data_IF_774968774465
#
_entry.id   IF_774968774465
#
_cell.length_a   1.000
_cell.length_b   1.000
_cell.length_c   1.000
_cell.angle_alpha   90.00
_cell.angle_beta   90.00
_cell.angle_gamma   90.00
#
_symmetry.space_group_name_H-M   'P 1'
#
loop_
_entity.id
_entity.type
_entity.pdbx_description
1 polymer ?
#
# COMPACT_ATOMS: atom_id res chain seq x y z
N UNK A 1 5.84 6.05 13.35
CA UNK A 1 6.33 4.97 13.11
C UNK A 1 6.58 3.37 13.74
N UNK A 2 6.87 2.33 13.40
CA UNK A 2 6.45 1.41 14.39
C UNK A 2 7.82 0.71 14.28
N UNK A 3 8.32 0.20 15.40
CA UNK A 3 9.40 -0.58 15.66
C UNK A 3 8.92 -1.74 16.20
N UNK A 4 9.51 -2.79 15.45
CA UNK A 4 9.55 -4.26 16.02
C UNK A 4 10.91 -4.92 16.46
N UNK A 5 11.35 -5.73 17.62
CA UNK A 5 12.24 -6.32 17.99
C UNK A 5 11.85 -7.59 17.72
N UNK A 6 12.54 -8.15 16.58
CA UNK A 6 12.59 -9.40 16.46
C UNK A 6 13.26 -10.67 16.22
N UNK A 7 13.09 -11.70 17.60
CA UNK A 7 14.33 -12.31 17.96
C UNK A 7 14.81 -13.12 16.36
N UNK A 8 16.47 -13.40 16.53
CA UNK A 8 16.98 -13.94 15.19
C UNK A 8 16.60 -12.93 13.98
N UNK A 9 16.41 -11.99 13.97
CA UNK A 9 16.34 -11.27 12.47
C UNK A 9 17.07 -9.51 13.09
N UNK A 10 16.44 -9.40 14.40
CA UNK A 10 16.68 -8.00 14.60
C UNK A 10 15.73 -6.92 14.91
N UNK A 11 16.15 -5.86 14.93
CA UNK A 11 15.33 -4.81 15.04
C UNK A 11 14.63 -4.25 13.39
N UNK A 12 13.01 -4.02 13.08
CA UNK A 12 12.44 -3.72 11.84
C UNK A 12 11.72 -1.98 12.41
N UNK A 13 12.49 -1.10 11.54
CA UNK A 13 12.01 0.32 11.51
C UNK A 13 10.81 0.94 10.48
N UNK A 14 9.68 0.40 10.47
CA UNK A 14 8.74 0.84 9.56
C UNK A 14 8.06 1.82 9.57
N UNK A 15 8.36 2.49 8.41
CA UNK A 15 7.92 4.22 8.46
C UNK A 15 6.71 4.50 7.36
N UNK A 16 6.87 3.15 6.40
CA UNK A 16 5.77 3.20 4.73
C UNK A 16 4.99 2.42 4.95
N UNK A 17 3.71 1.98 5.16
CA UNK A 17 2.74 1.42 4.01
C UNK A 17 2.65 1.19 2.32
N UNK A 18 2.98 0.58 2.27
CA UNK A 18 2.52 0.55 0.75
C UNK A 18 1.81 -0.33 0.38
N UNK A 19 0.72 -0.33 -0.12
CA UNK A 19 -0.62 -1.59 -0.25
C UNK A 19 -1.47 -1.22 -1.78
N UNK A 20 -1.26 -2.12 -2.71
CA UNK A 20 -1.93 -2.60 -3.66
C UNK A 20 -3.49 -2.13 -3.29
N UNK A 21 -4.16 -1.59 -4.39
CA UNK A 21 -5.77 -1.32 -3.85
C UNK A 21 -6.76 -2.55 -4.82
N UNK A 22 -7.08 -2.60 -5.80
CA UNK A 22 -7.83 -3.51 -6.08
C UNK A 22 -7.39 -5.22 -6.36
N UNK A 23 -8.31 -5.60 -5.76
CA UNK A 23 -7.53 -7.03 -5.51
C UNK A 23 -6.92 -7.39 -3.69
N UNK A 24 -7.00 -6.00 -2.86
CA UNK A 24 -5.93 -6.20 -2.17
C UNK A 24 -7.05 -5.58 -0.94
N UNK A 25 -6.76 -4.36 -0.86
CA UNK A 25 -8.20 -2.97 -0.40
C UNK A 25 -9.34 -3.26 -0.69
N UNK A 26 -9.71 -3.42 -1.64
CA UNK A 26 -10.96 -3.44 -2.50
C UNK A 26 -10.99 -4.26 -3.35
N UNK A 27 -12.42 -4.02 -3.76
CA UNK A 27 -13.23 -5.82 -4.30
C UNK A 27 -14.46 -4.83 -5.62
N UNK A 28 -13.78 -5.32 -6.93
CA UNK A 28 -14.40 -4.46 -7.95
C UNK A 28 -14.49 -2.69 -7.87
N UNK A 29 -13.74 -2.12 -7.25
CA UNK A 29 -13.29 -0.36 -6.77
C UNK A 29 -14.02 -0.41 -5.48
N UNK A 30 -14.34 -1.18 -4.80
CA UNK A 30 -15.47 -0.99 -3.98
C UNK A 30 -14.42 -1.23 -2.87
N UNK A 31 -14.04 -0.18 -1.68
CA UNK A 31 -13.40 -0.60 -0.17
C UNK A 31 -13.88 -1.62 0.41
N UNK A 32 -13.46 -2.80 1.02
CA UNK A 32 -13.73 -3.92 1.69
C UNK A 32 -14.05 -2.94 3.71
N UNK A 33 -15.02 -3.41 3.62
CA UNK A 33 -15.77 -2.96 5.54
C UNK A 33 -14.76 -2.91 6.41
N UNK A 34 -15.04 -1.65 6.82
CA UNK A 34 -14.21 -1.10 8.07
C UNK A 34 -12.46 -0.90 8.02
N UNK A 35 -12.38 -1.02 6.93
CA UNK A 35 -10.70 -0.27 6.50
C UNK A 35 -10.73 0.84 6.64
N UNK A 36 -11.59 1.49 6.27
CA UNK A 36 -11.89 2.76 6.72
C UNK A 36 -10.87 3.32 8.00
N UNK A 37 -11.57 2.84 8.92
CA UNK A 37 -10.84 2.75 10.42
C UNK A 37 -9.71 2.25 10.55
N UNK A 38 -9.28 1.20 10.22
CA UNK A 38 -8.46 0.37 10.44
C UNK A 38 -6.91 1.38 9.48
N UNK A 39 -7.10 1.58 7.86
CA UNK A 39 -6.13 2.38 7.61
C UNK A 39 -6.05 3.80 8.15
N UNK A 40 -7.03 4.67 8.99
CA UNK A 40 -6.98 5.60 9.44
C UNK A 40 -6.13 5.96 10.54
N UNK A 41 -6.07 4.97 11.35
CA UNK A 41 -5.37 4.13 12.66
C UNK A 41 -4.34 4.27 12.39
N UNK A 42 -3.68 3.51 11.16
CA UNK A 42 -2.17 3.08 11.14
C UNK A 42 -1.80 4.60 10.29
N UNK A 43 -2.05 5.65 9.97
CA UNK A 43 -2.29 6.91 9.53
C UNK A 43 -1.19 7.60 10.80
N UNK A 44 -1.44 7.45 11.84
CA UNK A 44 -0.59 7.73 13.12
C UNK A 44 0.58 7.25 13.12
N UNK A 45 0.79 6.20 12.88
CA UNK A 45 2.29 5.51 12.77
C UNK A 45 2.78 5.13 11.33
N UNK A 46 2.39 5.25 10.67
CA UNK A 46 3.21 4.63 9.08
C UNK A 46 2.30 5.82 8.14
N UNK A 47 3.15 6.37 7.32
CA UNK A 47 2.77 6.88 5.89
C UNK A 47 2.12 6.12 5.18
N UNK A 48 0.43 5.96 4.78
CA UNK A 48 0.36 4.95 3.59
C UNK A 48 0.18 5.42 2.35
N UNK A 49 0.74 4.75 1.43
CA UNK A 49 0.82 4.78 0.10
C UNK A 49 -0.06 3.91 -0.31
N UNK A 50 -0.69 4.23 -1.97
CA UNK A 50 -1.56 3.34 -2.04
C UNK A 50 -1.16 3.39 -3.59
N UNK A 51 -1.28 2.22 -4.34
CA UNK A 51 -0.39 1.75 -5.91
C UNK A 51 -1.54 1.30 -6.41
N UNK A 52 -1.50 2.14 -7.51
CA UNK A 52 -3.26 1.17 -8.25
C UNK A 52 -3.11 1.21 -9.98
N UNK A 53 -3.53 0.49 -10.43
CA UNK A 53 -3.44 0.87 -11.87
C UNK A 53 -5.28 1.51 -12.34
N UNK A 54 -5.96 1.16 -11.24
CA UNK A 54 -7.63 1.49 -11.67
C UNK A 54 -8.21 1.34 -12.19
N UNK A 55 -8.01 -0.08 -12.56
CA UNK A 55 -9.02 -0.98 -13.38
C UNK A 55 -10.46 -1.02 -13.73
N UNK A 56 -10.40 -0.21 -12.62
CA UNK A 56 -12.36 0.23 -12.48
C UNK A 56 -12.90 1.27 -12.41
N UNK A 57 -11.61 2.62 -12.36
CA UNK A 57 -12.02 3.81 -12.37
C UNK A 57 -12.44 4.57 -11.18
N UNK A 58 -12.68 3.65 -9.77
CA UNK A 58 -12.99 4.01 -8.92
C UNK A 58 -11.89 4.62 -8.19
N UNK A 59 -11.02 4.75 -8.46
CA UNK A 59 -9.81 5.29 -7.26
C UNK A 59 -9.94 6.69 -6.27
N UNK A 60 -10.51 7.79 -7.08
CA UNK A 60 -11.32 8.59 -6.45
C UNK A 60 -11.83 8.77 -5.53
N UNK A 61 -12.74 7.59 -5.59
CA UNK A 61 -13.75 7.48 -4.60
C UNK A 61 -13.00 7.16 -3.41
N UNK A 62 -12.29 6.21 -3.70
CA UNK A 62 -11.58 5.35 -2.33
C UNK A 62 -11.01 6.52 -1.86
N UNK A 63 -10.16 7.20 -2.76
CA UNK A 63 -9.22 8.23 -2.38
C UNK A 63 -10.00 9.45 -1.06
N UNK A 64 -10.59 9.87 -1.80
CA UNK A 64 -11.68 10.36 -0.51
C UNK A 64 -12.06 9.70 0.57
N UNK A 65 -12.61 8.50 0.70
CA UNK A 65 -13.20 7.63 2.09
C UNK A 65 -12.02 7.55 2.76
N UNK A 66 -10.81 7.68 2.38
CA UNK A 66 -9.58 7.08 2.62
C UNK A 66 -8.35 8.62 3.02
N UNK A 67 -9.36 9.65 2.71
CA UNK A 67 -8.69 11.06 2.59
C UNK A 67 -7.08 10.40 2.40
N UNK A 68 -6.89 9.97 1.25
CA UNK A 68 -5.54 9.31 0.52
C UNK A 68 -5.48 9.94 -0.53
N UNK A 69 -4.64 9.87 -1.44
CA UNK A 69 -4.21 10.16 -2.70
C UNK A 69 -3.43 8.73 -3.21
N UNK A 70 -3.39 8.10 -4.07
CA UNK A 70 -3.46 7.03 -4.72
C UNK A 70 -2.06 7.08 -5.96
N UNK A 71 -0.84 6.76 -5.85
CA UNK A 71 -0.13 6.61 -7.10
C UNK A 71 -0.69 5.83 -8.24
N UNK A 72 -0.25 6.48 -9.15
CA UNK A 72 -1.00 5.62 -10.34
C UNK A 72 0.33 4.44 -11.46
N UNK A 73 -0.23 3.44 -11.27
CA UNK A 73 0.95 2.86 -12.17
C UNK A 73 0.24 2.78 -13.67
N UNK A 74 0.93 3.21 -14.51
CA UNK A 74 0.58 2.71 -15.63
C UNK A 74 0.86 1.32 -15.92
N UNK A 75 0.15 1.03 -17.11
CA UNK A 75 0.12 -0.16 -17.58
C UNK A 75 1.46 -0.63 -18.15
N UNK A 76 1.62 -1.60 -17.81
CA UNK A 76 2.95 -2.42 -18.47
C UNK A 76 3.99 -2.93 -17.16
N UNK A 77 5.09 -3.96 -16.93
CA UNK A 77 5.81 -4.09 -16.17
C UNK A 77 5.45 -3.35 -14.72
N UNK A 78 4.28 -3.69 -14.06
CA UNK A 78 3.75 -3.56 -13.16
C UNK A 78 4.11 -3.59 -12.03
N UNK A 79 5.15 -4.34 -11.77
CA UNK A 79 6.28 -5.71 -10.71
C UNK A 79 7.21 -4.46 -10.82
N UNK A 80 8.17 -4.41 -11.53
CA UNK A 80 9.21 -3.57 -11.44
C UNK A 80 8.58 -2.03 -10.92
N UNK A 81 7.63 -1.08 -11.34
CA UNK A 81 7.48 -0.02 -11.22
C UNK A 81 6.88 -0.18 -9.71
N UNK A 82 6.21 -1.38 -9.27
CA UNK A 82 6.02 -1.38 -7.34
C UNK A 82 7.13 -1.39 -6.63
N UNK A 83 7.90 -2.46 -7.01
CA UNK A 83 9.36 -2.66 -6.33
C UNK A 83 10.21 -1.12 -6.26
N UNK A 84 10.52 -0.24 -7.84
CA UNK A 84 10.52 0.90 -7.92
C UNK A 84 10.39 1.86 -6.61
N UNK A 85 9.22 1.92 -6.56
CA UNK A 85 8.60 3.26 -5.65
C UNK A 85 8.82 2.45 -4.08
N UNK A 86 8.41 1.23 -3.87
CA UNK A 86 9.17 0.38 -2.81
C UNK A 86 11.07 0.97 -2.38
N UNK A 87 11.63 0.40 -3.77
CA UNK A 87 12.96 0.85 -3.30
C UNK A 87 13.43 3.01 -3.17
N UNK A 88 12.66 3.39 -3.40
CA UNK A 88 12.78 5.12 -3.55
C UNK A 88 12.03 5.21 -2.00
N UNK A 89 11.34 4.55 -1.66
CA UNK A 89 11.28 4.79 -0.23
C UNK A 89 11.74 4.52 0.97
N UNK A 90 12.92 3.15 0.81
CA UNK A 90 14.10 2.99 1.40
C UNK A 90 13.24 1.23 1.77
N UNK A 91 13.33 0.70 1.04
CA UNK A 91 12.91 -0.98 1.06
C UNK A 91 12.81 -1.47 2.69
N UNK A 92 13.86 -1.30 3.17
CA UNK A 92 13.94 -1.46 4.43
C UNK A 92 13.21 -1.10 5.38
N UNK A 93 12.14 0.16 5.01
CA UNK A 93 11.26 0.90 6.17
C UNK A 93 10.13 0.24 5.77
N UNK A 94 9.68 -0.37 4.31
CA UNK A 94 8.23 -0.65 3.74
C UNK A 94 7.67 -1.86 4.47
N UNK A 95 6.59 -1.80 5.02
CA UNK A 95 5.72 -2.89 5.11
C UNK A 95 4.98 -2.91 3.87
N UNK A 96 4.79 -3.77 2.74
CA UNK A 96 3.73 -4.06 1.47
C UNK A 96 3.20 -4.65 1.51
N UNK A 97 1.76 -4.33 1.03
CA UNK A 97 0.78 -5.59 1.08
C UNK A 97 0.25 -5.78 -0.76
N UNK A 98 -0.29 -6.88 -0.50
CA UNK A 98 -0.77 -6.76 -2.01
C UNK A 98 -0.79 -8.41 -2.64
N UNK A 99 -1.94 -8.60 -3.42
CA UNK A 99 -2.77 -9.70 -3.69
C UNK A 99 -2.11 -10.06 -5.33
N UNK A 100 -1.51 -9.43 -6.15
CA UNK A 100 -1.24 -10.29 -7.36
C UNK A 100 -0.12 -10.43 -7.65
N UNK A 101 0.43 -10.94 -8.63
CA UNK A 101 1.58 -11.55 -9.43
C UNK A 101 2.71 -10.17 -9.59
N UNK A 102 1.90 -9.01 -9.42
CA UNK A 102 3.09 -7.74 -9.86
C UNK A 102 2.91 -7.62 -8.17
N UNK A 103 2.76 -7.83 -7.24
CA UNK A 103 3.30 -7.69 -5.81
C UNK A 103 4.06 -7.87 -5.58
N UNK A 104 4.75 -8.94 -6.02
CA UNK A 104 5.69 -10.00 -5.75
C UNK A 104 7.17 -9.79 -5.60
N UNK A 105 7.31 -9.06 -6.27
CA UNK A 105 9.35 -8.59 -6.87
C UNK A 105 9.63 -7.22 -6.23
#
# INVERSE_FOLDING_TARGET
>A
MIELNIPGRGSLQLHHLVADVNGTLAVDGQLLDGLVKKISALRDRLTVHLLTADTHGRQAVIDGQLNLKAVRVPPGNEAAQKADYVRSLGAETVVAIGQGANDAG
#
